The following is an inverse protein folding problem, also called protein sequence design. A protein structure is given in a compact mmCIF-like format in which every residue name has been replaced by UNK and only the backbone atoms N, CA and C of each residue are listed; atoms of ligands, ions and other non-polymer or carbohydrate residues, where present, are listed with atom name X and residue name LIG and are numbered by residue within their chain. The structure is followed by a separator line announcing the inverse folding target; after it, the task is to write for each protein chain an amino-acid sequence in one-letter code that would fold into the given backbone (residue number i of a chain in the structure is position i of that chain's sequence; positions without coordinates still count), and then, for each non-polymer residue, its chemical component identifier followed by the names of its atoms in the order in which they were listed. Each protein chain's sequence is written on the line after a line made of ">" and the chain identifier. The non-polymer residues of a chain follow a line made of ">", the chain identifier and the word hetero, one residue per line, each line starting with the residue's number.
data_IF_144897380983
#
_entry.id   IF_144897380983
#
_cell.length_a   1.000
_cell.length_b   1.000
_cell.length_c   1.000
_cell.angle_alpha   90.00
_cell.angle_beta   90.00
_cell.angle_gamma   90.00
#
_symmetry.space_group_name_H-M   'P 1'
#
loop_
_entity.id
_entity.type
_entity.pdbx_description
1 polymer ?
#
# COMPACT_ATOMS: atom_id res chain seq x y z
N UNK A 1 19.21 14.98 11.58
CA UNK A 1 18.80 14.76 10.42
C UNK A 1 20.36 14.90 9.85
N UNK A 2 20.73 14.35 8.55
CA UNK A 2 22.00 14.30 7.95
C UNK A 2 21.93 14.55 6.21
N UNK A 3 22.23 15.67 5.70
CA UNK A 3 22.28 15.74 4.16
C UNK A 3 23.42 15.16 3.66
N UNK A 4 23.67 15.38 2.32
CA UNK A 4 24.43 14.11 1.36
C UNK A 4 25.93 14.93 0.91
N UNK A 5 25.66 16.23 1.50
CA UNK A 5 27.39 17.50 1.73
C UNK A 5 27.75 17.17 2.96
N UNK A 6 27.44 16.49 4.33
CA UNK A 6 27.83 16.01 5.41
C UNK A 6 27.05 16.61 6.79
N UNK A 7 26.04 17.89 5.91
CA UNK A 7 25.77 18.73 7.09
C UNK A 7 24.91 17.90 8.23
N UNK A 8 24.98 18.21 9.32
CA UNK A 8 23.86 17.53 10.36
C UNK A 8 23.19 18.89 10.99
N UNK A 9 21.93 17.86 11.14
CA UNK A 9 20.79 19.27 11.88
C UNK A 9 20.54 18.27 12.93
N UNK A 10 20.42 19.36 13.60
CA UNK A 10 19.72 18.32 15.33
C UNK A 10 18.70 19.37 15.83
N UNK A 11 17.34 18.73 15.91
CA UNK A 11 16.07 19.62 16.20
C UNK A 11 15.06 18.68 16.11
N UNK A 12 13.84 19.31 16.75
CA UNK A 12 12.34 18.73 16.32
C UNK A 12 12.05 19.03 14.72
N UNK A 13 11.67 17.98 14.49
CA UNK A 13 11.14 17.59 12.65
C UNK A 13 9.53 17.61 12.91
N UNK A 14 9.21 18.53 12.13
CA UNK A 14 7.99 18.84 11.98
C UNK A 14 7.33 18.30 10.19
N UNK A 15 7.63 17.14 10.06
CA UNK A 15 7.87 16.21 9.03
C UNK A 15 5.77 16.01 8.62
N UNK A 16 5.53 16.25 7.36
CA UNK A 16 4.14 15.99 6.96
C UNK A 16 3.89 14.75 6.53
N UNK A 17 2.54 13.92 6.74
CA UNK A 17 3.00 12.40 6.02
C UNK A 17 3.20 12.31 4.95
N UNK A 18 4.08 11.32 5.16
CA UNK A 18 5.18 10.68 4.31
C UNK A 18 4.56 10.02 3.04
N UNK A 19 4.28 10.29 1.35
CA UNK A 19 3.72 9.32 0.59
C UNK A 19 4.94 9.24 -0.39
N UNK A 20 4.76 7.59 -0.39
CA UNK A 20 5.99 6.68 -0.60
C UNK A 20 5.30 6.10 -1.40
N UNK A 21 5.55 5.58 -3.07
CA UNK A 21 5.55 4.64 -3.94
C UNK A 21 6.40 4.07 -3.83
N UNK A 22 5.65 3.08 -3.78
CA UNK A 22 6.25 1.59 -3.21
C UNK A 22 6.14 0.69 -4.44
N UNK A 23 7.08 0.58 -5.73
CA UNK A 23 7.05 0.05 -6.49
C UNK A 23 7.15 -1.82 -6.48
N UNK A 24 7.32 -2.46 -5.66
CA UNK A 24 6.80 -3.61 -5.10
C UNK A 24 5.28 -4.56 -4.97
N UNK A 25 4.82 -2.82 -4.75
CA UNK A 25 3.05 -2.76 -4.15
C UNK A 25 2.23 -2.35 -4.89
N UNK A 26 3.25 -2.01 -6.78
CA UNK A 26 2.64 -0.87 -7.66
C UNK A 26 1.81 0.39 -7.43
N UNK A 27 1.81 0.83 -5.66
CA UNK A 27 1.28 1.87 -5.61
C UNK A 27 1.53 3.19 -4.84
N UNK A 28 0.90 3.61 -3.76
CA UNK A 28 2.01 4.80 -2.65
C UNK A 28 0.75 4.34 -1.66
N UNK A 29 1.95 4.30 -0.73
CA UNK A 29 1.61 4.55 0.79
C UNK A 29 1.89 5.77 1.22
N UNK A 30 0.77 6.07 2.03
CA UNK A 30 0.52 7.33 2.94
C UNK A 30 1.29 6.74 4.70
N UNK A 31 2.46 7.35 4.87
CA UNK A 31 3.18 7.13 6.17
C UNK A 31 2.87 7.80 7.12
N UNK A 32 2.30 8.19 8.49
CA UNK A 32 2.52 8.82 9.59
C UNK A 32 3.66 9.17 10.10
N UNK A 33 4.23 10.43 9.86
CA UNK A 33 5.68 10.32 10.84
C UNK A 33 5.53 10.08 11.87
N UNK A 34 4.80 9.90 12.53
CA UNK A 34 5.13 9.39 14.33
C UNK A 34 5.45 7.74 14.02
N UNK A 35 4.66 7.50 12.98
CA UNK A 35 5.24 5.78 12.42
C UNK A 35 6.89 5.26 12.20
N UNK A 36 7.54 6.20 11.95
CA UNK A 36 8.90 6.38 11.39
C UNK A 36 9.82 6.65 12.18
N UNK A 37 10.77 5.92 12.27
CA UNK A 37 12.28 5.76 13.09
C UNK A 37 13.44 6.35 12.42
N UNK A 38 13.81 5.98 10.77
CA UNK A 38 14.73 6.22 10.43
C UNK A 38 13.87 6.25 8.81
N UNK A 39 14.44 7.21 8.06
CA UNK A 39 14.28 7.10 6.78
C UNK A 39 15.92 7.38 6.22
N UNK A 40 16.02 6.85 5.01
CA UNK A 40 17.38 6.97 4.38
C UNK A 40 17.01 7.37 2.96
N UNK A 41 17.70 8.52 2.10
CA UNK A 41 18.04 8.23 0.60
C UNK A 41 18.99 7.93 0.32
N UNK A 42 19.07 7.54 -0.76
CA UNK A 42 20.57 7.10 -1.75
C UNK A 42 19.77 8.04 -3.32
N UNK A 43 21.31 8.12 -3.84
CA UNK A 43 20.87 7.91 -5.36
C UNK A 43 20.55 6.95 -6.53
N UNK A 44 19.80 6.98 -6.76
CA UNK A 44 19.40 6.03 -8.01
C UNK A 44 19.71 5.41 -9.01
N UNK A 45 19.91 7.14 -9.88
CA UNK A 45 20.35 7.11 -10.93
C UNK A 45 20.74 8.69 -11.48
N UNK A 46 21.32 9.35 -12.21
CA UNK A 46 22.26 10.03 -12.62
C UNK A 46 22.24 10.82 -14.04
N UNK A 47 22.00 11.53 -14.26
CA UNK A 47 22.36 11.97 -16.02
C UNK A 47 22.29 13.74 -16.28
N UNK A 48 23.35 14.09 -16.76
CA UNK A 48 23.17 15.64 -17.36
C UNK A 48 21.98 15.59 -18.82
N UNK A 49 21.56 16.35 -18.76
CA UNK A 49 20.49 16.26 -19.43
C UNK A 49 20.27 17.71 -20.49
N UNK A 50 20.36 17.59 -21.85
CA UNK A 50 20.34 18.80 -23.07
C UNK A 50 19.24 19.91 -22.27
N UNK A 51 19.27 21.06 -21.90
CA UNK A 51 18.28 21.71 -22.17
C UNK A 51 17.82 22.10 -23.36
N UNK A 52 16.26 22.22 -23.45
CA UNK A 52 15.61 23.20 -24.27
C UNK A 52 14.80 23.45 -23.87
N UNK A 53 14.21 24.78 -24.95
CA UNK A 53 12.41 25.87 -24.97
C UNK A 53 12.53 24.98 -26.68
N UNK A 54 11.00 25.56 -26.09
CA UNK A 54 9.97 25.43 -26.94
C UNK A 54 10.42 26.55 -28.32
N UNK A 55 10.43 26.55 -29.42
CA UNK A 55 10.89 27.12 -30.42
C UNK A 55 10.24 28.90 -30.43
N UNK A 56 8.59 28.73 -30.21
CA UNK A 56 8.11 29.19 -29.94
C UNK A 56 6.68 29.23 -29.04
N UNK A 57 6.29 29.94 -28.60
CA UNK A 57 5.14 29.63 -27.46
C UNK A 57 3.76 28.90 -28.30
N UNK A 58 3.34 27.97 -27.44
CA UNK A 58 2.88 27.02 -27.91
C UNK A 58 3.39 25.66 -28.96
N UNK A 59 4.36 26.15 -29.39
CA UNK A 59 4.57 25.25 -30.48
C UNK A 59 4.86 23.53 -30.05
N UNK A 60 5.33 22.94 -30.57
CA UNK A 60 6.22 21.82 -30.11
C UNK A 60 7.15 21.44 -30.43
N UNK A 61 7.74 22.52 -31.49
CA UNK A 61 9.27 22.15 -31.60
C UNK A 61 10.32 22.49 -30.83
N UNK A 62 10.98 21.82 -30.00
CA UNK A 62 12.43 21.95 -29.00
C UNK A 62 13.77 22.40 -29.37
N UNK A 63 13.89 23.60 -29.71
CA UNK A 63 15.46 23.60 -29.72
C UNK A 63 15.87 23.29 -28.35
N UNK A 64 17.55 22.73 -28.96
CA UNK A 64 18.13 21.94 -28.24
C UNK A 64 18.93 23.28 -27.92
N UNK A 65 19.42 23.78 -26.23
CA UNK A 65 20.41 24.44 -25.91
C UNK A 65 21.55 24.03 -25.37
N UNK A 66 23.13 24.70 -26.25
CA UNK A 66 24.04 24.57 -25.36
C UNK A 66 24.36 24.31 -24.15
N UNK A 67 23.64 24.13 -22.93
CA UNK A 67 23.58 24.25 -21.87
C UNK A 67 23.43 22.62 -21.36
N UNK A 68 23.75 21.97 -20.17
CA UNK A 68 22.58 20.57 -19.59
C UNK A 68 22.55 21.15 -18.78
N UNK A 69 21.39 20.30 -18.07
CA UNK A 69 21.08 20.70 -16.71
C UNK A 69 21.34 19.42 -15.89
N UNK A 70 21.38 18.81 -14.46
CA UNK A 70 21.78 17.97 -13.59
C UNK A 70 20.28 17.04 -13.78
N UNK A 71 19.82 15.89 -13.46
CA UNK A 71 19.07 15.04 -13.27
C UNK A 71 19.43 14.09 -12.17
N UNK A 72 18.69 14.21 -10.89
CA UNK A 72 19.32 12.80 -9.61
C UNK A 72 17.86 12.46 -9.66
N UNK A 73 17.82 11.20 -9.90
CA UNK A 73 16.53 10.45 -9.13
C UNK A 73 16.84 9.80 -7.84
N UNK A 74 16.38 9.39 -6.81
CA UNK A 74 16.31 8.98 -5.31
C UNK A 74 15.53 7.40 -5.37
N UNK A 75 16.18 6.87 -4.76
CA UNK A 75 15.30 5.78 -3.86
C UNK A 75 15.46 6.36 -2.38
N UNK A 76 14.43 5.70 -2.06
CA UNK A 76 13.95 5.93 -0.20
C UNK A 76 13.46 5.19 0.23
N UNK A 77 13.96 4.69 1.48
CA UNK A 77 14.06 3.53 2.94
C UNK A 77 13.08 4.15 4.26
N UNK A 78 11.83 3.33 4.48
CA UNK A 78 11.49 4.32 5.12
C UNK A 78 11.51 2.66 6.77
N UNK A 79 11.85 3.14 7.36
CA UNK A 79 12.03 1.84 8.94
C UNK A 79 11.28 2.76 9.49
N UNK A 80 10.19 2.07 9.95
CA UNK A 80 9.19 2.37 10.68
C UNK A 80 9.16 1.85 12.52
N UNK A 81 8.60 2.04 13.57
CA UNK A 81 8.53 2.00 14.59
C UNK A 81 8.37 0.37 15.25
N UNK A 82 6.75 0.18 13.88
CA UNK A 82 6.77 -1.11 13.78
C UNK A 82 7.96 -2.24 13.77
N UNK A 83 8.68 -1.65 12.78
CA UNK A 83 9.86 -2.35 12.30
C UNK A 83 10.03 -2.72 10.91
N UNK A 84 8.84 -2.22 10.05
CA UNK A 84 8.86 -2.05 8.78
C UNK A 84 9.21 -1.46 8.29
N UNK A 85 9.94 -2.12 7.02
CA UNK A 85 10.72 -1.49 5.83
C UNK A 85 10.30 -1.41 4.76
N UNK A 86 9.97 0.05 4.60
CA UNK A 86 9.34 0.32 2.81
C UNK A 86 10.12 1.19 1.87
N UNK A 87 10.60 0.23 1.23
CA UNK A 87 11.31 0.88 -0.04
C UNK A 87 10.66 1.00 -1.24
N UNK A 88 11.11 2.17 -2.01
CA UNK A 88 10.29 3.54 -2.78
C UNK A 88 10.85 4.45 -3.15
N UNK A 89 9.90 5.57 -3.79
CA UNK A 89 10.26 6.94 -4.36
C UNK A 89 9.16 7.46 -3.31
N UNK A 90 10.03 8.82 -2.34
CA UNK A 90 8.92 10.17 -1.92
C UNK A 90 8.30 10.50 -3.01
N UNK A 91 6.81 10.71 -2.72
CA UNK A 91 6.42 11.55 -3.50
C UNK A 91 6.84 13.42 -2.91
N UNK A 92 7.38 14.26 -3.32
CA UNK A 92 7.81 15.40 -3.45
C UNK A 92 7.63 15.68 -1.48
N UNK A 93 7.86 16.25 -0.58
CA UNK A 93 6.88 16.52 0.63
C UNK A 93 8.27 17.59 1.24
N UNK A 94 7.92 18.72 1.56
CA UNK A 94 8.69 19.56 2.54
C UNK A 94 8.87 19.21 4.10
N UNK A 95 9.66 19.73 4.61
CA UNK A 95 9.28 19.79 5.83
C UNK A 95 10.18 20.60 6.77
N UNK A 96 10.23 21.15 7.92
CA UNK A 96 10.80 21.83 8.92
C UNK A 96 11.56 21.50 10.03
N UNK A 97 12.79 21.22 9.97
CA UNK A 97 13.70 21.20 11.61
C UNK A 97 14.13 22.56 11.90
N UNK A 98 13.36 22.67 13.15
CA UNK A 98 13.52 23.29 14.36
C UNK A 98 14.77 23.27 14.88
N UNK A 99 15.74 23.99 14.41
CA UNK A 99 16.98 24.62 14.65
C UNK A 99 17.24 25.13 16.59
N UNK A 100 18.38 25.09 16.96
CA UNK A 100 18.35 26.53 18.06
C UNK A 100 18.29 27.48 17.53
N UNK A 101 18.67 28.02 16.30
CA UNK A 101 18.63 29.44 15.94
C UNK A 101 17.79 29.90 14.97
N UNK A 102 17.75 28.97 14.02
CA UNK A 102 16.11 28.76 13.30
C UNK A 102 15.48 27.80 12.32
N UNK A 103 14.34 27.63 12.10
CA UNK A 103 13.41 27.15 11.54
C UNK A 103 14.25 26.65 9.96
N UNK A 104 14.96 25.60 10.33
CA UNK A 104 15.70 25.02 8.60
C UNK A 104 14.38 24.47 7.73
N UNK A 105 14.36 24.72 6.49
CA UNK A 105 13.12 23.87 5.57
C UNK A 105 14.01 22.92 4.55
N UNK A 106 13.33 21.79 4.15
CA UNK A 106 14.20 20.95 3.55
C UNK A 106 13.01 20.10 2.68
N UNK A 107 13.45 19.22 1.97
CA UNK A 107 12.60 19.03 0.67
C UNK A 107 12.79 17.35 0.52
N UNK A 108 12.20 16.32 0.66
CA UNK A 108 12.42 15.01 0.60
C UNK A 108 11.59 14.85 -1.17
N UNK A 109 12.09 14.22 -2.03
CA UNK A 109 11.70 13.75 -3.39
C UNK A 109 12.74 13.11 -4.20
N UNK A 110 11.60 12.63 -5.45
CA UNK A 110 11.30 10.96 -6.31
C UNK A 110 12.99 11.57 -7.27
N UNK A 111 13.43 12.99 -7.83
CA UNK A 111 13.45 13.28 -8.47
C UNK A 111 14.31 15.12 -8.12
N UNK A 112 15.22 15.29 -8.70
CA UNK A 112 16.15 16.88 -8.40
C UNK A 112 16.40 16.94 -9.83
N UNK A 113 16.01 18.07 -10.19
CA UNK A 113 16.53 18.82 -11.30
C UNK A 113 17.23 20.39 -10.87
N UNK A 114 18.50 19.92 -11.55
CA UNK A 114 18.87 21.46 -11.32
C UNK A 114 18.57 22.46 -12.36
N UNK A 115 19.49 23.59 -12.06
CA UNK A 115 19.48 24.35 -13.12
C UNK A 115 20.18 23.88 -14.37
N UNK A 116 19.96 24.62 -15.56
CA UNK A 116 20.99 24.56 -16.52
C UNK A 116 22.56 25.78 -16.10
N UNK A 117 23.59 24.47 -16.33
CA UNK A 117 24.84 24.78 -16.01
C UNK A 117 25.39 24.61 -14.89
N UNK A 118 24.41 23.80 -13.52
CA UNK A 118 24.69 23.29 -12.45
C UNK A 118 25.39 22.12 -12.08
N UNK A 119 26.44 21.90 -11.90
CA UNK A 119 27.28 20.38 -11.47
C UNK A 119 26.01 19.82 -10.58
N UNK A 120 26.34 18.40 -11.15
CA UNK A 120 25.72 17.51 -10.23
C UNK A 120 25.99 17.63 -9.01
N UNK A 121 27.03 17.62 -8.68
CA UNK A 121 27.58 17.71 -7.34
C UNK A 121 26.83 18.59 -6.39
N UNK A 122 26.18 19.87 -6.76
CA UNK A 122 26.08 20.70 -6.20
C UNK A 122 24.30 20.48 -5.81
N UNK A 123 24.15 19.37 -6.23
CA UNK A 123 22.49 18.71 -6.02
C UNK A 123 22.76 17.86 -4.50
N UNK A 124 22.21 18.97 -3.34
CA UNK A 124 22.46 18.35 -1.86
C UNK A 124 21.18 17.61 -1.94
N UNK A 125 21.04 16.92 -0.87
CA UNK A 125 19.40 16.22 -0.35
C UNK A 125 19.92 15.90 0.79
N UNK A 126 18.64 15.49 1.47
CA UNK A 126 18.55 14.75 2.84
C UNK A 126 18.72 13.18 2.53
N UNK A 127 19.91 12.88 3.25
CA UNK A 127 20.28 11.25 3.31
C UNK A 127 19.95 10.33 3.87
N UNK A 128 19.81 11.38 5.10
CA UNK A 128 19.24 10.35 6.76
C UNK A 128 18.67 11.43 7.12
N UNK A 129 17.48 10.77 7.56
CA UNK A 129 16.36 11.34 8.87
C UNK A 129 16.11 10.39 10.17
N UNK A 130 16.44 10.37 10.85
CA UNK A 130 16.48 9.54 12.77
C UNK A 130 15.52 10.57 13.06
N UNK A 131 14.50 9.71 13.86
CA UNK A 131 13.61 9.75 14.75
C UNK A 131 13.05 8.63 16.15
N UNK A 132 13.93 7.96 15.65
CA UNK A 132 14.06 6.97 17.02
C UNK A 132 15.11 5.70 16.28
N UNK A 133 15.09 4.65 16.79
CA UNK A 133 15.88 3.31 16.82
C UNK A 133 15.19 2.50 15.67
N UNK A 134 15.88 2.40 14.67
CA UNK A 134 15.33 1.07 13.96
C UNK A 134 15.56 0.20 14.25
N UNK A 135 14.54 -1.39 14.10
CA UNK A 135 14.89 -2.42 14.67
C UNK A 135 15.70 -2.78 13.81
N UNK A 136 16.00 -3.96 14.06
CA UNK A 136 17.49 -4.59 13.03
C UNK A 136 17.00 -5.33 11.87
N UNK A 137 17.25 -5.20 11.17
CA UNK A 137 17.25 -6.40 9.88
C UNK A 137 16.96 -7.34 10.10
N UNK A 138 17.48 -8.23 10.85
CA UNK A 138 17.89 -9.70 11.12
C UNK A 138 16.24 -10.10 12.05
N UNK A 139 15.47 -8.79 12.37
CA UNK A 139 13.95 -8.92 12.52
C UNK A 139 12.87 -9.28 12.02
N UNK A 140 13.37 -8.93 10.98
CA UNK A 140 11.77 -9.57 9.73
C UNK A 140 11.82 -10.60 9.55
N UNK A 141 10.57 -11.20 9.41
CA UNK A 141 9.70 -12.63 9.37
C UNK A 141 9.47 -12.74 7.10
N UNK A 142 9.90 -14.18 7.28
CA UNK A 142 9.65 -14.73 6.13
C UNK A 142 8.05 -15.35 6.40
N UNK A 143 7.20 -15.44 5.63
CA UNK A 143 5.80 -15.85 5.42
C UNK A 143 5.85 -16.80 4.43
N UNK A 144 5.93 -18.04 4.38
CA UNK A 144 5.81 -19.10 3.44
C UNK A 144 5.58 -20.58 3.92
N UNK A 145 4.75 -21.02 2.46
CA UNK A 145 3.79 -22.17 2.91
C UNK A 145 3.26 -22.82 1.74
N UNK A 146 2.15 -23.67 1.85
CA UNK A 146 1.41 -24.30 0.67
C UNK A 146 0.30 -24.17 0.94
N UNK A 147 -0.58 -23.49 -0.03
CA UNK A 147 -1.95 -23.52 -0.37
C UNK A 147 -2.39 -23.81 -1.39
N UNK A 148 -2.52 -25.04 -2.03
CA UNK A 148 -3.21 -25.64 -3.14
C UNK A 148 -4.70 -25.13 -3.74
N UNK A 149 -4.32 -24.85 -4.70
CA UNK A 149 -6.04 -24.31 -5.18
C UNK A 149 -6.31 -23.18 -4.80
N UNK A 150 -5.35 -22.08 -4.57
CA UNK A 150 -5.28 -20.99 -4.20
C UNK A 150 -4.17 -19.81 -5.52
N UNK A 151 -5.14 -19.04 -6.06
CA UNK A 151 -4.29 -18.50 -6.96
C UNK A 151 -3.93 -17.12 -6.34
N UNK A 152 -3.92 -16.49 -4.94
CA UNK A 152 -3.74 -15.27 -4.26
C UNK A 152 -3.46 -15.72 -3.00
N UNK A 153 -2.58 -15.03 -2.12
CA UNK A 153 -2.71 -15.32 -0.83
C UNK A 153 -3.01 -13.58 -0.96
N UNK A 154 -3.05 -12.60 -0.06
CA UNK A 154 -2.66 -11.45 0.63
C UNK A 154 -2.77 -11.25 2.40
N UNK A 155 -2.26 -11.00 2.84
CA UNK A 155 -1.81 -10.64 4.02
C UNK A 155 -2.09 -9.65 4.41
N UNK A 156 -3.00 -9.30 5.59
CA UNK A 156 -3.61 -7.80 5.85
C UNK A 156 -2.93 -7.60 7.63
N UNK A 157 -2.14 -6.72 7.26
CA UNK A 157 -1.78 -6.49 8.82
C UNK A 157 -2.78 -6.34 10.36
N UNK A 158 -2.97 -6.74 11.55
CA UNK A 158 -3.94 -6.38 12.07
C UNK A 158 -3.92 -4.94 12.33
N UNK A 159 -2.90 -4.08 12.69
CA UNK A 159 -2.63 -2.82 13.49
C UNK A 159 -1.84 -2.29 12.26
N UNK A 160 -2.47 -1.30 11.67
CA UNK A 160 -1.94 0.29 10.92
C UNK A 160 -0.94 -0.22 9.78
N UNK A 161 -1.62 -1.43 8.72
CA UNK A 161 -0.90 -1.49 7.69
C UNK A 161 -1.70 -2.28 6.65
N UNK A 162 -1.18 -2.00 5.30
CA UNK A 162 -1.69 -2.46 3.78
C UNK A 162 -1.90 -3.56 3.75
N UNK A 163 -2.09 -4.17 2.95
CA UNK A 163 -2.22 -5.48 2.36
C UNK A 163 -1.16 -5.96 1.21
N UNK A 164 -0.64 -7.02 1.78
CA UNK A 164 0.64 -7.24 1.17
C UNK A 164 -0.24 -8.45 -0.01
N UNK A 165 0.07 -8.88 -0.94
CA UNK A 165 0.28 -9.65 -1.62
C UNK A 165 1.69 -10.97 -1.79
N UNK A 166 1.39 -12.29 -1.27
CA UNK A 166 2.00 -13.43 -1.31
C UNK A 166 1.49 -14.33 -2.91
N UNK A 167 1.96 -14.20 -3.80
CA UNK A 167 1.75 -14.86 -5.42
C UNK A 167 1.63 -16.75 -4.79
N UNK A 168 0.69 -16.70 -5.32
CA UNK A 168 1.10 -18.84 -4.96
C UNK A 168 1.51 -19.17 -6.06
N UNK A 169 2.76 -20.11 -6.07
CA UNK A 169 3.02 -20.85 -7.71
C UNK A 169 2.11 -21.76 -7.99
N UNK A 170 1.82 -22.44 -9.10
CA UNK A 170 1.37 -23.41 -9.74
C UNK A 170 1.16 -24.77 -8.70
N UNK A 171 2.24 -25.17 -8.21
CA UNK A 171 2.82 -26.07 -7.19
C UNK A 171 1.76 -25.75 -5.68
N UNK A 172 1.24 -25.22 -5.70
CA UNK A 172 0.56 -24.16 -4.44
C UNK A 172 1.67 -24.05 -3.61
N UNK A 173 2.96 -23.36 -3.67
CA UNK A 173 3.91 -22.97 -2.98
C UNK A 173 3.96 -21.35 -2.89
N UNK A 174 4.17 -20.42 -1.75
CA UNK A 174 3.94 -19.21 -1.85
C UNK A 174 5.07 -18.56 -0.82
N UNK A 175 5.60 -17.57 -1.02
CA UNK A 175 6.36 -17.00 -0.04
C UNK A 175 6.51 -15.76 -0.48
N UNK A 176 6.67 -15.10 0.76
CA UNK A 176 6.70 -13.36 1.25
C UNK A 176 7.83 -12.92 2.11
N UNK A 177 9.07 -12.44 1.45
CA UNK A 177 9.84 -12.19 2.42
C UNK A 177 9.38 -10.79 3.09
N UNK A 178 10.15 -10.19 3.81
CA UNK A 178 10.58 -8.09 4.51
C UNK A 178 9.28 -8.76 5.20
N UNK A 179 8.62 -9.43 6.27
CA UNK A 179 7.39 -9.23 6.40
C UNK A 179 8.01 -8.82 7.84
N UNK A 180 6.99 -7.81 8.90
CA UNK A 180 6.90 -7.98 10.05
C UNK A 180 6.75 -8.74 11.16
N UNK A 181 7.32 -9.07 11.99
CA UNK A 181 6.69 -10.09 13.21
C UNK A 181 4.74 -8.98 13.29
N UNK A 182 4.48 -9.80 14.15
CA UNK A 182 3.02 -9.55 14.35
C UNK A 182 2.36 -10.47 13.88
N UNK A 183 0.98 -9.84 14.28
CA UNK A 183 -0.85 -10.57 13.58
C UNK A 183 -1.45 -9.57 12.17
N UNK A 184 -1.27 -10.95 11.57
CA UNK A 184 -2.01 -10.66 10.29
C UNK A 184 -2.86 -11.34 9.54
N UNK A 185 -3.77 -10.95 9.16
CA UNK A 185 -4.89 -11.51 8.78
C UNK A 185 -4.84 -12.16 7.22
N UNK A 186 -5.08 -13.24 7.11
CA UNK A 186 -5.54 -14.04 5.74
C UNK A 186 -6.90 -13.39 4.61
N UNK A 187 -6.04 -13.78 3.32
CA UNK A 187 -7.42 -13.70 2.70
C UNK A 187 -6.58 -14.36 1.12
N UNK A 188 -7.65 -15.67 0.77
CA UNK A 188 -7.00 -16.98 -0.18
C UNK A 188 -7.64 -16.51 -0.78
N UNK A 189 -7.54 -16.52 -1.77
CA UNK A 189 -8.15 -16.38 -3.45
C UNK A 189 -8.08 -17.20 -3.99
N UNK A 190 -9.32 -18.42 -4.20
CA UNK A 190 -8.93 -19.00 -5.86
C UNK A 190 -10.29 -18.79 -6.50
N UNK A 191 -10.36 -19.40 -7.89
CA UNK A 191 -11.02 -18.63 -9.24
C UNK A 191 -12.62 -17.92 -9.16
N UNK A 192 -13.45 -19.00 -8.51
CA UNK A 192 -14.75 -18.61 -7.72
C UNK A 192 -14.89 -17.99 -6.19
N UNK A 193 -14.12 -18.47 -4.91
CA UNK A 193 -14.00 -18.63 -3.81
C UNK A 193 -13.49 -17.55 -2.93
N UNK A 194 -13.50 -16.97 -1.99
CA UNK A 194 -12.37 -16.56 -0.83
C UNK A 194 -12.94 -16.85 -0.19
N UNK A 195 -11.71 -17.12 0.85
CA UNK A 195 -11.46 -17.49 2.29
C UNK A 195 -11.10 -16.14 3.26
N UNK A 196 -11.72 -15.55 3.82
CA UNK A 196 -11.29 -14.17 4.27
C UNK A 196 -11.22 -14.38 5.92
N UNK A 197 -10.12 -14.08 6.45
CA UNK A 197 -9.89 -13.81 8.09
C UNK A 197 -10.75 -12.50 8.56
N UNK A 198 -11.61 -12.52 8.68
CA UNK A 198 -12.43 -11.46 8.83
C UNK A 198 -12.60 -11.54 10.90
N UNK A 199 -11.74 -10.47 11.01
CA UNK A 199 -12.21 -10.38 13.03
C UNK A 199 -13.34 -10.07 13.67
N UNK A 200 -13.27 -10.13 15.17
CA UNK A 200 -14.69 -9.67 15.36
C UNK A 200 -15.97 -10.01 15.87
N UNK A 201 -16.16 -11.36 15.02
CA UNK A 201 -17.06 -12.59 15.38
C UNK A 201 -18.24 -12.13 13.95
N UNK A 202 -19.46 -13.25 14.50
CA UNK A 202 -20.60 -12.61 13.48
C UNK A 202 -21.54 -11.55 13.86
N UNK A 203 -21.51 -10.70 12.71
CA UNK A 203 -22.12 -9.24 12.77
C UNK A 203 -23.23 -9.28 13.13
N UNK A 204 -24.11 -8.78 13.99
CA UNK A 204 -25.80 -8.83 14.24
C UNK A 204 -26.29 -8.36 13.08
N UNK A 205 -27.55 -8.08 12.83
CA UNK A 205 -28.64 -8.12 11.98
C UNK A 205 -28.36 -6.84 11.52
N UNK A 206 -28.84 -6.19 12.57
CA UNK A 206 -29.20 -4.80 12.77
C UNK A 206 -27.89 -4.09 12.44
N UNK A 207 -26.64 -4.38 12.88
CA UNK A 207 -25.13 -3.83 12.35
C UNK A 207 -25.27 -3.82 10.68
N UNK A 208 -25.81 -5.36 10.74
CA UNK A 208 -25.43 -5.75 8.89
C UNK A 208 -26.15 -4.58 8.39
N UNK A 209 -27.68 -4.79 8.81
CA UNK A 209 -28.40 -3.37 8.14
C UNK A 209 -28.02 -2.18 7.93
N UNK A 210 -27.13 -1.41 9.08
CA UNK A 210 -26.84 -0.27 9.12
C UNK A 210 -25.64 -0.35 8.32
N UNK A 211 -24.58 -1.50 7.59
CA UNK A 211 -23.53 -1.76 7.13
C UNK A 211 -23.96 -1.62 5.38
N UNK A 212 -24.63 -2.33 5.06
CA UNK A 212 -25.16 -2.25 3.46
C UNK A 212 -25.90 -1.06 3.34
N UNK A 213 -27.05 -0.29 4.17
CA UNK A 213 -26.77 1.31 3.17
C UNK A 213 -26.16 2.42 3.48
N UNK A 214 -25.30 2.16 4.59
CA UNK A 214 -24.21 2.95 4.50
C UNK A 214 -22.92 2.60 2.78
N UNK A 215 -22.87 1.49 2.95
CA UNK A 215 -22.17 1.36 1.67
C UNK A 215 -22.71 1.77 0.53
N UNK A 216 -24.14 1.43 0.37
CA UNK A 216 -24.82 2.01 -0.73
C UNK A 216 -24.50 3.83 -0.71
N UNK A 217 -24.38 4.50 0.16
CA UNK A 217 -24.70 5.74 -0.05
C UNK A 217 -23.00 6.26 -0.16
N UNK A 218 -22.12 5.76 0.00
CA UNK A 218 -21.12 6.30 -0.39
C UNK A 218 -20.71 6.74 -1.97
N UNK A 219 -20.80 7.95 -1.85
CA UNK A 219 -20.13 8.24 -3.59
C UNK A 219 -18.89 7.94 -3.80
N UNK A 220 -18.87 6.86 -4.88
CA UNK A 220 -17.29 6.90 -5.25
C UNK A 220 -17.45 6.77 -7.05
N UNK A 221 -16.29 6.15 -7.58
CA UNK A 221 -15.68 5.88 -9.06
C UNK A 221 -17.12 4.62 -9.71
N UNK A 222 -16.89 3.52 -8.63
CA UNK A 222 -17.72 2.52 -8.73
C UNK A 222 -19.16 2.38 -9.07
N UNK A 223 -19.71 2.02 -9.92
CA UNK A 223 -21.17 2.26 -9.77
C UNK A 223 -22.05 1.17 -9.30
N UNK A 224 -21.49 -0.31 -9.07
CA UNK A 224 -22.44 -1.11 -8.34
C UNK A 224 -20.93 -1.59 -6.79
N UNK A 225 -21.66 -1.50 -5.58
CA UNK A 225 -20.75 -1.97 -4.69
C UNK A 225 -21.91 -3.14 -3.75
N UNK A 226 -21.05 -4.65 -3.81
CA UNK A 226 -21.87 -5.53 -2.93
C UNK A 226 -20.77 -5.61 -1.75
N UNK A 227 -21.36 -5.83 -0.58
CA UNK A 227 -20.59 -6.26 0.40
C UNK A 227 -21.12 -7.95 0.52
N UNK A 228 -19.76 -8.75 0.46
CA UNK A 228 -19.95 -10.23 0.02
C UNK A 228 -19.68 -10.86 1.63
N UNK A 229 -19.00 -9.79 2.53
CA UNK A 229 -18.68 -10.69 3.78
C UNK A 229 -18.84 -9.57 4.74
N UNK A 230 -19.01 -9.93 6.14
CA UNK A 230 -18.51 -9.05 7.26
C UNK A 230 -18.33 -9.54 8.84
N UNK A 231 -17.82 -9.43 9.18
CA UNK A 231 -17.62 -9.71 10.42
C UNK A 231 -17.50 -8.33 11.61
N UNK A 232 -17.49 -8.38 12.86
CA UNK A 232 -17.56 -7.63 13.93
C UNK A 232 -19.17 -6.75 14.33
N UNK A 233 -18.68 -6.52 15.18
CA UNK A 233 -20.14 -5.26 15.92
C UNK A 233 -19.55 -4.01 16.14
N UNK A 234 -18.88 -3.60 16.69
CA UNK A 234 -18.16 -2.20 17.04
C UNK A 234 -17.14 -1.32 16.17
N UNK A 235 -16.59 -2.53 15.47
CA UNK A 235 -15.45 -2.14 14.54
C UNK A 235 -15.88 -3.34 13.63
N UNK A 236 -16.38 -2.69 12.24
CA UNK A 236 -16.90 -3.93 11.41
C UNK A 236 -15.84 -3.80 10.14
N UNK A 237 -14.97 -4.67 9.74
CA UNK A 237 -14.63 -5.50 9.23
C UNK A 237 -15.38 -6.26 7.32
N UNK A 238 -15.42 -5.15 6.30
CA UNK A 238 -16.11 -5.66 5.49
C UNK A 238 -15.39 -6.13 4.37
N UNK A 239 -15.82 -7.16 3.35
CA UNK A 239 -15.31 -7.86 2.21
C UNK A 239 -16.21 -7.25 0.95
N UNK A 240 -15.82 -5.85 0.02
CA UNK A 240 -16.68 -5.61 -0.82
C UNK A 240 -15.62 -5.62 -2.06
N UNK A 241 -16.90 -6.10 -2.67
CA UNK A 241 -16.81 -6.19 -4.48
C UNK A 241 -17.27 -4.61 -5.03
N UNK A 242 -16.78 -3.84 -5.94
CA UNK A 242 -16.89 -3.08 -6.47
C UNK A 242 -17.08 -3.07 -7.74
N UNK A 243 -17.56 -2.63 -8.93
CA UNK A 243 -17.75 -3.21 -10.16
C UNK A 243 -18.31 -1.34 -10.74
N UNK A 244 -17.73 -1.64 -12.10
CA UNK A 244 -17.43 -0.56 -12.59
C UNK A 244 -17.55 -0.90 -14.29
N UNK A 245 -19.48 -0.83 -14.66
CA UNK A 245 -19.71 -1.13 -16.41
C UNK A 245 -19.92 0.27 -16.96
N UNK A 246 -18.74 0.27 -17.40
CA UNK A 246 -18.49 1.80 -18.07
C UNK A 246 -17.35 1.95 -18.84
N UNK A 247 -17.20 2.91 -19.69
CA UNK A 247 -15.88 3.58 -20.42
C UNK A 247 -15.42 4.32 -19.43
N UNK A 248 -13.90 3.99 -19.30
CA UNK A 248 -12.65 4.85 -18.40
C UNK A 248 -11.66 4.92 -19.42
N UNK A 249 -10.52 6.21 -19.53
CA UNK A 249 -9.94 6.91 -20.13
C UNK A 249 -9.35 5.62 -20.86
N UNK A 250 -9.20 4.29 -20.10
CA UNK A 250 -8.23 3.00 -20.75
C UNK A 250 -9.17 2.39 -21.04
N UNK A 251 -10.28 2.74 -21.95
CA UNK A 251 -11.33 2.27 -23.02
C UNK A 251 -12.41 1.40 -22.01
N UNK A 252 -13.40 0.84 -22.88
CA UNK A 252 -14.53 0.22 -22.89
C UNK A 252 -14.10 -1.64 -22.33
N UNK A 253 -13.85 -1.40 -21.02
CA UNK A 253 -14.22 -2.33 -19.73
C UNK A 253 -14.93 -2.60 -18.62
N UNK A 254 -15.41 -4.30 -18.52
CA UNK A 254 -16.15 -3.68 -16.57
C UNK A 254 -14.74 -4.22 -15.60
N UNK A 255 -14.53 -3.25 -14.92
CA UNK A 255 -13.69 -3.32 -14.13
C UNK A 255 -14.41 -3.91 -12.83
N UNK A 256 -13.90 -5.10 -12.02
CA UNK A 256 -14.15 -5.15 -10.82
C UNK A 256 -13.18 -4.96 -9.33
N UNK A 257 -13.10 -4.54 -8.59
CA UNK A 257 -12.12 -4.37 -7.97
C UNK A 257 -12.49 -5.18 -6.32
N UNK A 258 -11.36 -5.47 -5.58
CA UNK A 258 -12.22 -6.43 -4.10
C UNK A 258 -11.10 -5.33 -3.33
N UNK A 259 -11.89 -5.33 -2.06
CA UNK A 259 -11.04 -4.29 -0.79
C UNK A 259 -12.02 -4.69 0.54
N UNK A 260 -11.02 -4.98 1.37
CA UNK A 260 -11.09 -4.85 2.66
C UNK A 260 -11.71 -3.69 3.12
N UNK A 261 -12.30 -3.65 4.39
CA UNK A 261 -13.33 -1.91 4.58
C UNK A 261 -12.74 -2.46 6.13
N UNK A 262 -12.25 -1.51 7.04
CA UNK A 262 -12.47 -1.17 8.16
C UNK A 262 -13.46 -0.41 8.60
N UNK A 263 -14.72 -0.43 9.23
CA UNK A 263 -15.38 0.68 9.48
C UNK A 263 -15.95 0.83 11.07
N UNK A 264 -15.70 1.60 11.38
CA UNK A 264 -16.48 2.26 12.74
C UNK A 264 -17.73 3.44 12.99
N UNK A 265 -19.01 3.25 13.64
CA UNK A 265 -19.82 3.89 13.87
C UNK A 265 -19.13 4.85 14.60
N UNK A 266 -19.76 5.99 14.16
CA UNK A 266 -19.50 7.55 14.54
C UNK A 266 -21.06 8.59 14.85
N UNK A 267 -21.63 8.42 15.70
CA UNK A 267 -22.39 9.01 15.85
C UNK A 267 -22.94 10.00 15.00
N UNK A 268 -24.01 10.07 14.20
CA UNK A 268 -24.78 9.07 14.03
C UNK A 268 -24.82 8.24 13.02
N UNK A 269 -23.49 7.80 11.95
CA UNK A 269 -23.28 7.41 10.56
C UNK A 269 -21.78 5.78 10.63
N UNK A 270 -22.14 5.17 9.86
CA UNK A 270 -20.94 4.79 10.20
C UNK A 270 -19.51 5.18 8.82
N UNK A 271 -18.10 5.14 9.29
CA UNK A 271 -17.43 5.95 8.86
C UNK A 271 -16.42 4.66 8.23
N UNK A 272 -16.23 4.62 6.67
CA UNK A 272 -14.87 3.87 6.64
C UNK A 272 -13.52 4.80 7.32
N UNK A 273 -13.23 3.75 7.98
CA UNK A 273 -11.49 4.24 8.88
C UNK A 273 -10.32 3.73 7.62
N UNK A 274 -10.62 2.46 7.20
CA UNK A 274 -9.07 1.88 6.19
C UNK A 274 -9.80 1.45 4.82
N UNK A 275 -9.53 1.44 3.97
CA UNK A 275 -9.64 0.67 2.75
C UNK A 275 -7.90 0.10 2.32
N UNK A 276 -8.65 -0.95 2.02
CA UNK A 276 -7.29 -1.65 1.67
C UNK A 276 -7.36 -2.88 0.56
N UNK A 277 -7.09 -1.94 -0.35
CA UNK A 277 -7.46 -2.97 -1.80
C UNK A 277 -6.28 -4.18 -1.92
N UNK A 278 -7.46 -4.96 -2.24
CA UNK A 278 -6.57 -6.41 -2.51
C UNK A 278 -6.12 -6.57 -4.26
N UNK A 279 -7.14 -6.66 -4.81
CA UNK A 279 -7.09 -7.17 -6.25
C UNK A 279 -7.94 -6.46 -7.14
N UNK A 280 -7.97 -6.68 -8.74
CA UNK A 280 -9.04 -6.74 -9.67
C UNK A 280 -8.83 -7.23 -10.32
N UNK A 281 -9.97 -7.54 -10.82
CA UNK A 281 -10.67 -8.31 -12.44
C UNK A 281 -10.90 -7.14 -13.65
N UNK A 282 -10.45 -7.74 -15.15
CA UNK A 282 -10.89 -6.77 -16.09
C UNK A 282 -11.58 -8.07 -17.00
N UNK A 283 -12.72 -7.40 -17.36
CA UNK A 283 -13.84 -8.43 -18.04
C UNK A 283 -14.19 -7.55 -19.20
N UNK A 284 -14.45 -8.07 -20.39
CA UNK A 284 -15.27 -7.51 -21.48
C UNK A 284 -16.29 -6.26 -20.93
N UNK A 285 -16.75 -5.68 -21.63
CA UNK A 285 -17.39 -4.57 -21.53
C UNK A 285 -18.81 -5.01 -20.97
N UNK A 286 -20.08 -4.73 -20.08
CA UNK A 286 -20.75 -5.54 -20.02
C UNK A 286 -20.90 -6.64 -19.91
N UNK A 287 -19.76 -7.58 -19.39
CA UNK A 287 -19.79 -9.00 -18.85
C UNK A 287 -20.53 -8.69 -17.51
N UNK A 288 -21.82 -10.03 -16.88
CA UNK A 288 -22.25 -9.89 -16.07
C UNK A 288 -20.88 -10.29 -14.80
N UNK A 289 -21.35 -9.25 -13.74
CA UNK A 289 -20.46 -9.23 -12.62
C UNK A 289 -20.79 -11.05 -11.90
N UNK A 290 -20.13 -11.55 -11.54
CA UNK A 290 -20.22 -13.22 -11.25
C UNK A 290 -19.31 -12.74 -10.23
N UNK A 291 -19.86 -12.23 -8.35
CA UNK A 291 -19.22 -11.68 -7.49
C UNK A 291 -18.81 -13.01 -6.84
N UNK A 292 -17.69 -13.45 -6.09
CA UNK A 292 -17.23 -14.64 -5.54
C UNK A 292 -18.08 -15.18 -4.05
N UNK A 293 -18.10 -16.51 -4.04
CA UNK A 293 -18.58 -16.78 -2.50
C UNK A 293 -17.62 -16.77 -1.84
N UNK A 294 -17.77 -15.55 -0.24
CA UNK A 294 -16.95 -15.61 0.39
C UNK A 294 -17.32 -16.07 1.81
N UNK A 295 -15.98 -16.95 2.14
CA UNK A 295 -16.58 -17.89 3.71
C UNK A 295 -15.86 -17.19 4.49
N UNK A 296 -15.90 -16.26 5.89
CA UNK A 296 -15.74 -16.36 7.16
C UNK A 296 -14.70 -17.20 7.63
N UNK A 297 -13.61 -17.06 8.14
CA UNK A 297 -12.26 -17.94 8.45
C UNK A 297 -11.83 -17.60 9.67
N UNK A 298 -12.50 -17.69 10.88
CA UNK A 298 -11.86 -17.19 12.56
C UNK A 298 -10.44 -17.43 12.79
N UNK A 299 -9.90 -18.31 12.08
CA UNK A 299 -8.78 -18.62 12.03
C UNK A 299 -7.75 -18.25 10.97
N UNK A 300 -8.33 -17.60 10.28
CA UNK A 300 -7.10 -16.73 9.11
C UNK A 300 -7.27 -15.18 9.72
N UNK A 301 -7.69 -14.71 11.11
CA UNK A 301 -7.96 -13.44 11.50
C UNK A 301 -6.92 -13.11 12.66
N UNK A 302 -6.04 -13.96 12.92
CA UNK A 302 -5.22 -13.57 13.71
C UNK A 302 -3.78 -14.71 13.16
N UNK A 303 -3.55 -14.63 12.01
CA UNK A 303 -1.74 -15.38 11.86
C UNK A 303 -1.08 -14.46 12.63
N UNK A 304 -0.50 -15.21 13.46
CA UNK A 304 1.08 -14.99 13.86
C UNK A 304 2.32 -14.47 12.96
N UNK A 305 2.95 -14.03 12.49
CA UNK A 305 4.03 -13.97 11.95
C UNK A 305 4.97 -13.58 12.97
N UNK A 306 6.18 -14.63 13.54
CA UNK A 306 7.74 -14.59 14.07
C UNK A 306 8.60 -14.58 13.38
N UNK A 307 9.52 -14.09 14.04
CA UNK A 307 10.98 -14.17 13.29
C UNK A 307 11.70 -14.92 13.90
N UNK A 308 12.50 -16.14 13.72
CA UNK A 308 12.73 -16.24 12.01
C UNK A 308 11.95 -17.66 11.84
N UNK A 309 11.21 -17.21 10.66
CA UNK A 309 10.42 -18.57 9.89
C UNK A 309 9.53 -19.27 10.80
N UNK A 310 7.88 -18.80 10.51
CA UNK A 310 7.33 -20.02 10.80
C UNK A 310 5.79 -19.75 9.95
N UNK A 311 5.32 -20.30 8.95
CA UNK A 311 4.44 -20.63 8.08
C UNK A 311 3.16 -20.94 9.72
N UNK A 312 2.08 -20.17 9.02
CA UNK A 312 1.02 -20.26 10.32
C UNK A 312 -0.21 -21.58 9.44
N UNK A 313 -0.68 -21.85 10.26
CA UNK A 313 -1.41 -22.41 9.47
C UNK A 313 -2.62 -22.58 9.21
N UNK A 314 -2.42 -22.45 7.45
CA UNK A 314 -3.70 -22.32 6.92
C UNK A 314 -4.41 -23.26 6.68
N UNK A 315 -4.62 -24.16 7.44
CA UNK A 315 -5.51 -25.36 6.90
C UNK A 315 -6.98 -25.05 6.85
N UNK A 316 -7.56 -24.54 7.90
CA UNK A 316 -8.51 -24.11 7.90
C UNK A 316 -9.44 -23.10 6.96
N UNK A 317 -8.57 -22.19 6.50
CA UNK A 317 -8.97 -21.56 5.05
C UNK A 317 -9.06 -22.46 3.66
N UNK A 318 -7.64 -23.30 3.77
CA UNK A 318 -7.91 -24.36 2.53
C UNK A 318 -9.38 -25.48 2.39
N UNK A 319 -9.44 -25.87 3.69
CA UNK A 319 -10.77 -26.33 4.06
C UNK A 319 -11.92 -25.92 3.72
N UNK A 320 -11.70 -24.85 4.09
CA UNK A 320 -13.25 -23.65 3.38
C UNK A 320 -13.27 -23.73 2.31
N UNK A 321 -12.32 -23.34 1.46
CA UNK A 321 -12.09 -23.52 -0.08
C UNK A 321 -12.75 -24.59 -0.85
N UNK A 322 -12.00 -25.52 -0.01
CA UNK A 322 -12.50 -26.97 -1.02
C UNK A 322 -13.43 -27.38 -0.76
N UNK A 323 -14.52 -27.21 0.55
CA UNK A 323 -16.26 -27.30 0.54
C UNK A 323 -16.75 -26.59 -0.29
N UNK A 324 -16.55 -25.40 -1.10
CA UNK A 324 -16.81 -24.79 -2.25
C UNK A 324 -16.87 -24.97 -3.69
N UNK A 325 -15.94 -25.81 -4.02
CA UNK A 325 -15.59 -25.99 -5.52
C UNK A 325 -16.21 -27.36 -6.15
N UNK A 326 -17.42 -27.95 -5.11
CA UNK A 326 -17.67 -29.39 -4.93
C UNK A 326 -18.95 -29.57 -5.86
N UNK A 327 -19.62 -28.80 -6.22
CA UNK A 327 -21.49 -28.58 -6.83
C UNK A 327 -20.54 -27.84 -8.41
N UNK A 328 -20.45 -28.68 -8.83
CA UNK A 328 -20.72 -28.83 -10.37
C UNK A 328 -21.85 -29.24 -10.69
#
# INVERSE_FOLDING_TARGET
>A
MVVSDGTRHTGDIELPVVRLFVPALAREVRVDPRDIVLLRTWVEHEALIRAWTFAEEGSPEKIALDENYPLRNYATELFLRDGQVLRGRVVAVSFVVAAEDEDLTFVLRAAHKGAPGQAIEDLAYVREIRMGTPPPEAALARVAGRAPGVEHLYLVRAEGGGAFAAPVGADGTFARDDMLPGTYRAVLQARRAVAAGLPGGVTRDAVRGEILRAAEGFREFFEEKKVLALAGNEVVWAFVGLARKGGTSAGQRTYLRYELWRMEKRTPRWEIRERLYLWREILPQGAAVAWPAVTVVAELSAIEVEAPLTAPALGAGLAALAGKGGSE
#
